data_IF_163600615462
#
_entry.id   IF_163600615462
#
_cell.length_a   1.000
_cell.length_b   1.000
_cell.length_c   1.000
_cell.angle_alpha   90.00
_cell.angle_beta   90.00
_cell.angle_gamma   90.00
#
_symmetry.space_group_name_H-M   'P 1'
#
loop_
_entity.id
_entity.type
_entity.pdbx_description
1 polymer ?
#
# COMPACT_ATOMS: atom_id res chain seq x y z
N UNK A 1 37.11 -39.99 -18.27
CA UNK A 1 37.64 -38.81 -17.76
C UNK A 1 36.27 -37.96 -17.43
N UNK A 2 35.29 -38.05 -16.78
CA UNK A 2 33.57 -37.75 -16.85
C UNK A 2 33.95 -36.35 -16.30
N UNK A 3 33.83 -34.98 -16.58
CA UNK A 3 33.56 -34.00 -15.85
C UNK A 3 32.32 -33.85 -15.17
N UNK A 4 32.30 -34.19 -13.82
CA UNK A 4 30.94 -34.07 -12.83
C UNK A 4 30.40 -32.45 -12.99
N UNK A 5 30.03 -31.72 -13.68
CA UNK A 5 28.96 -30.87 -13.68
C UNK A 5 28.47 -30.61 -11.93
N UNK A 6 29.05 -29.91 -11.25
CA UNK A 6 28.06 -29.37 -10.32
C UNK A 6 27.11 -28.25 -10.42
N UNK A 7 26.29 -28.92 -10.09
CA UNK A 7 25.24 -27.42 -10.23
C UNK A 7 25.45 -26.70 -9.65
N UNK A 8 24.71 -25.94 -9.39
CA UNK A 8 24.88 -24.30 -8.64
C UNK A 8 24.20 -24.28 -7.71
N UNK A 9 24.22 -24.25 -6.41
CA UNK A 9 23.41 -24.03 -5.33
C UNK A 9 22.40 -22.92 -5.20
N UNK A 10 22.50 -22.21 -6.90
CA UNK A 10 21.07 -21.04 -6.79
C UNK A 10 20.17 -21.43 -8.14
N UNK A 11 20.15 -22.96 -8.88
CA UNK A 11 19.39 -23.76 -9.53
C UNK A 11 18.58 -24.15 -8.64
N UNK A 12 17.69 -23.64 -7.92
CA UNK A 12 16.64 -24.13 -6.94
C UNK A 12 15.04 -23.44 -7.48
N UNK A 13 14.57 -24.24 -8.84
CA UNK A 13 13.77 -24.20 -9.22
C UNK A 13 12.75 -23.81 -8.05
N UNK A 14 12.58 -22.46 -7.58
CA UNK A 14 11.08 -22.42 -6.71
C UNK A 14 10.17 -23.26 -7.57
N UNK A 15 10.12 -24.34 -6.34
CA UNK A 15 8.95 -25.30 -6.03
C UNK A 15 7.22 -24.59 -5.72
N UNK A 16 6.47 -24.33 -6.80
CA UNK A 16 5.10 -23.70 -6.39
C UNK A 16 4.69 -24.54 -5.59
N UNK A 17 4.51 -24.61 -4.13
CA UNK A 17 3.91 -25.61 -3.16
C UNK A 17 2.62 -25.58 -3.86
N UNK A 18 1.90 -26.85 -3.53
CA UNK A 18 1.01 -27.55 -4.60
C UNK A 18 -0.57 -26.16 -3.76
N UNK A 19 -0.22 -25.77 -2.78
CA UNK A 19 -0.90 -24.99 -1.87
C UNK A 19 -1.14 -23.51 -2.30
N UNK A 20 0.01 -22.86 -2.65
CA UNK A 20 -0.19 -21.74 -3.05
C UNK A 20 -1.03 -20.84 -4.01
N UNK A 21 -1.75 -21.52 -4.61
CA UNK A 21 -2.92 -20.94 -5.69
C UNK A 21 -4.38 -21.11 -4.43
N UNK A 22 -4.52 -22.26 -3.28
CA UNK A 22 -5.62 -21.71 -2.65
C UNK A 22 -5.10 -20.76 -1.45
N UNK A 23 -3.79 -20.67 -0.93
CA UNK A 23 -2.98 -19.45 -0.27
C UNK A 23 -3.86 -18.12 -0.76
N UNK A 24 -3.52 -17.76 -2.44
CA UNK A 24 -3.70 -16.50 -2.77
C UNK A 24 -5.20 -15.92 -2.47
N UNK A 25 -5.92 -17.35 -2.55
CA UNK A 25 -7.81 -16.71 -2.45
C UNK A 25 -7.90 -17.07 -1.25
N UNK A 26 -7.56 -17.77 -0.19
CA UNK A 26 -7.90 -17.61 1.12
C UNK A 26 -7.50 -15.72 1.55
N UNK A 27 -6.15 -15.88 0.88
CA UNK A 27 -5.47 -13.87 0.97
C UNK A 27 -7.01 -12.76 0.56
N UNK A 28 -7.41 -13.29 -0.90
CA UNK A 28 -8.92 -12.41 -1.01
C UNK A 28 -9.98 -12.62 -0.06
N UNK A 29 -10.29 -13.60 0.55
CA UNK A 29 -11.26 -14.18 1.18
C UNK A 29 -10.75 -12.56 2.33
N UNK A 30 -9.65 -13.06 2.93
CA UNK A 30 -9.36 -12.60 4.41
C UNK A 30 -9.37 -11.16 4.15
N UNK A 31 -8.73 -10.30 3.04
CA UNK A 31 -8.54 -8.78 2.71
C UNK A 31 -10.37 -8.29 2.14
N UNK A 32 -11.39 -9.41 1.39
CA UNK A 32 -12.58 -9.18 1.53
C UNK A 32 -13.38 -8.81 2.67
N UNK A 33 -13.39 -9.93 3.96
CA UNK A 33 -13.80 -10.41 5.34
C UNK A 33 -13.37 -8.54 6.05
N UNK A 34 -12.25 -8.40 6.06
CA UNK A 34 -11.58 -7.23 7.05
C UNK A 34 -12.35 -6.10 6.40
N UNK A 35 -12.68 -5.92 4.85
CA UNK A 35 -12.97 -4.88 4.24
C UNK A 35 -14.54 -4.61 4.53
N UNK A 36 -15.14 -5.44 4.80
CA UNK A 36 -16.81 -5.33 4.60
C UNK A 36 -16.80 -5.35 6.45
N UNK A 37 -15.78 -5.80 7.55
CA UNK A 37 -15.83 -5.42 8.89
C UNK A 37 -15.80 -4.42 9.09
N UNK A 38 -14.53 -3.84 8.80
CA UNK A 38 -14.15 -2.25 8.70
C UNK A 38 -15.53 -1.39 8.15
N UNK A 39 -16.23 -1.40 6.79
CA UNK A 39 -17.03 -0.86 6.80
C UNK A 39 -18.32 -0.91 7.41
N UNK A 40 -19.38 -2.28 7.96
CA UNK A 40 -19.76 -2.39 8.67
C UNK A 40 -19.75 -1.62 10.01
N UNK A 41 -18.43 -1.15 10.76
CA UNK A 41 -18.08 -0.72 11.95
C UNK A 41 -18.44 1.02 11.61
N UNK A 42 -17.95 1.31 10.59
CA UNK A 42 -18.20 2.97 9.81
C UNK A 42 -17.01 3.15 10.20
N UNK A 43 -15.83 2.27 10.22
CA UNK A 43 -14.19 2.72 10.47
C UNK A 43 -13.41 3.63 9.65
N UNK A 44 -12.76 4.62 10.04
CA UNK A 44 -12.25 5.93 9.83
C UNK A 44 -11.42 5.38 8.22
N UNK A 45 -11.65 5.70 7.20
CA UNK A 45 -10.78 5.37 6.28
C UNK A 45 -9.74 6.55 5.73
N UNK A 46 -9.25 6.52 4.47
CA UNK A 46 -8.47 7.41 4.06
C UNK A 46 -8.32 7.85 2.66
N UNK A 47 -7.90 8.91 2.46
CA UNK A 47 -8.23 9.21 0.48
C UNK A 47 -6.99 8.20 -0.06
N UNK A 48 -6.73 7.84 -1.81
CA UNK A 48 -6.04 7.13 -2.08
C UNK A 48 -5.61 8.07 -3.06
N UNK A 49 -4.53 8.34 -3.64
CA UNK A 49 -4.77 8.69 -4.73
C UNK A 49 -3.29 9.31 -5.39
N UNK A 50 -2.88 9.06 -7.22
CA UNK A 50 -1.83 8.97 -8.02
C UNK A 50 -1.45 10.73 -7.85
N UNK A 51 -0.12 11.25 -7.82
CA UNK A 51 0.76 12.29 -8.19
C UNK A 51 1.19 12.62 -9.51
N UNK A 52 0.00 13.18 -10.19
CA UNK A 52 0.38 13.62 -11.86
C UNK A 52 1.25 14.83 -11.80
N UNK A 53 1.97 14.21 -12.33
CA UNK A 53 3.07 15.74 -13.11
C UNK A 53 2.45 15.80 -14.57
N UNK A 54 1.85 16.64 -15.03
CA UNK A 54 1.47 16.87 -16.01
C UNK A 54 1.94 17.35 -17.23
N UNK A 55 2.29 16.91 -18.65
CA UNK A 55 2.94 17.29 -19.46
C UNK A 55 2.40 18.72 -19.72
N UNK A 56 3.17 19.44 -20.61
CA UNK A 56 3.13 21.22 -20.81
C UNK A 56 2.06 20.92 -22.00
N UNK A 57 0.98 21.65 -22.63
CA UNK A 57 0.03 21.65 -23.45
C UNK A 57 0.18 22.81 -24.16
N UNK A 58 0.66 22.83 -24.89
CA UNK A 58 1.02 24.52 -26.05
C UNK A 58 2.29 25.23 -25.36
N UNK A 59 2.65 24.84 -24.76
CA UNK A 59 4.01 25.21 -24.23
C UNK A 59 3.47 25.67 -22.09
N UNK A 60 1.91 25.51 -22.04
CA UNK A 60 1.72 25.85 -20.86
C UNK A 60 1.88 25.21 -19.97
N UNK A 61 2.86 25.63 -18.59
CA UNK A 61 2.92 24.74 -18.01
C UNK A 61 1.46 24.17 -17.10
N UNK A 62 1.04 23.00 -16.68
CA UNK A 62 0.32 22.47 -15.39
C UNK A 62 0.72 22.65 -14.20
N UNK A 63 0.10 22.67 -13.41
CA UNK A 63 0.18 22.42 -11.87
C UNK A 63 0.23 20.90 -11.42
N UNK A 64 1.27 20.38 -10.78
CA UNK A 64 1.05 18.93 -10.16
C UNK A 64 -0.37 19.04 -9.53
N UNK A 65 -0.88 17.64 -9.64
CA UNK A 65 -2.14 17.42 -8.51
C UNK A 65 -2.22 16.14 -8.82
N UNK A 66 -2.72 16.05 -7.09
CA UNK A 66 -3.32 14.36 -6.86
C UNK A 66 -4.48 14.25 -7.22
N UNK A 67 -4.32 13.29 -7.90
CA UNK A 67 -5.91 12.33 -8.75
C UNK A 67 -6.19 10.77 -7.56
N UNK A 68 -7.89 11.39 -7.52
CA UNK A 68 -8.07 10.14 -6.15
C UNK A 68 -8.30 9.42 -7.26
N UNK A 69 -7.29 7.94 -6.41
CA UNK A 69 -8.14 6.95 -6.89
C UNK A 69 -9.57 5.52 -5.47
N UNK A 70 -10.11 6.94 -4.99
CA UNK A 70 -11.29 6.87 -4.00
C UNK A 70 -10.57 6.22 -2.55
N UNK A 71 -11.21 5.31 -1.85
CA UNK A 71 -10.98 5.38 -0.49
C UNK A 71 -10.20 3.97 0.26
N UNK A 72 -9.45 4.00 1.12
CA UNK A 72 -9.24 3.00 1.67
C UNK A 72 -8.93 3.35 3.48
N UNK A 73 -8.79 1.65 3.79
CA UNK A 73 -8.16 1.47 5.49
C UNK A 73 -6.82 1.16 5.56
N UNK A 74 -5.99 2.26 5.89
CA UNK A 74 -4.34 1.90 6.42
C UNK A 74 -3.93 0.96 7.39
N UNK A 75 -3.96 0.07 6.73
CA UNK A 75 -3.50 -1.49 7.61
C UNK A 75 -1.53 -1.07 7.55
N UNK A 76 -1.07 -0.25 8.38
CA UNK A 76 0.34 -0.73 8.54
C UNK A 76 0.82 -0.39 7.33
N UNK A 77 1.36 -1.33 6.32
CA UNK A 77 1.40 -2.06 5.55
C UNK A 77 1.11 -1.86 4.03
N UNK A 78 -0.43 -1.88 4.68
CA UNK A 78 -1.66 -2.41 3.05
C UNK A 78 -2.59 -1.03 3.15
N UNK A 79 -2.22 -0.49 2.06
CA UNK A 79 -4.30 -0.57 2.13
C UNK A 79 -5.38 -1.05 1.01
N UNK A 80 -6.13 -1.22 1.74
CA UNK A 80 -7.50 -2.27 1.71
C UNK A 80 -8.72 -1.28 1.53
N UNK A 81 -9.10 -1.45 0.12
CA UNK A 81 -10.23 -0.88 -0.68
C UNK A 81 -11.53 -1.71 0.12
N UNK A 82 -12.46 -0.88 -0.51
CA UNK A 82 -13.86 -1.75 0.32
C UNK A 82 -14.39 -3.09 -0.78
N UNK A 83 -13.67 -3.09 -1.90
CA UNK A 83 -13.71 -4.47 -2.88
C UNK A 83 -13.06 -5.62 -2.50
N UNK A 84 -11.95 -5.18 -1.70
CA UNK A 84 -10.85 -6.01 -0.96
C UNK A 84 -9.36 -5.97 -2.25
N UNK A 85 -9.55 -5.00 -2.70
CA UNK A 85 -7.99 -4.79 -3.60
C UNK A 85 -7.59 -4.03 -2.89
N UNK A 86 -5.49 -4.08 -2.76
CA UNK A 86 -4.85 -3.82 -1.97
C UNK A 86 -3.41 -3.24 -2.67
N UNK A 87 -2.97 -1.79 -2.00
CA UNK A 87 -1.99 -1.37 -2.49
C UNK A 87 -1.01 -1.36 -1.14
N UNK A 88 -0.17 -1.36 -1.92
CA UNK A 88 1.40 -1.31 -0.77
C UNK A 88 0.92 0.35 -0.09
N UNK A 89 1.26 1.15 0.51
CA UNK A 89 1.82 1.94 1.48
C UNK A 89 2.91 2.91 0.81
N UNK A 90 2.48 4.02 0.35
CA UNK A 90 3.48 5.32 -0.11
C UNK A 90 3.84 5.76 1.29
N UNK A 91 3.58 7.57 0.81
CA UNK A 91 3.89 8.54 1.41
C UNK A 91 2.55 9.09 2.24
N UNK A 92 1.91 9.67 3.38
CA UNK A 92 0.41 10.14 3.56
C UNK A 92 0.80 11.59 3.99
N UNK A 93 0.31 12.83 3.00
CA UNK A 93 0.06 13.75 3.54
C UNK A 93 -1.07 14.12 3.82
N UNK A 94 -1.08 14.96 5.04
CA UNK A 94 -2.78 15.92 5.16
C UNK A 94 -2.81 17.36 4.26
N UNK A 95 -3.93 17.13 4.14
CA UNK A 95 -3.98 18.57 3.57
C UNK A 95 -4.25 19.86 3.99
N UNK A 96 -3.29 20.29 4.03
CA UNK A 96 -3.40 21.95 4.90
C UNK A 96 -2.54 23.14 3.58
N UNK A 97 -2.70 24.34 4.28
CA UNK A 97 -2.31 25.34 3.00
C UNK A 97 -1.12 24.94 2.85
N UNK A 98 -0.52 25.15 1.61
CA UNK A 98 1.25 24.94 1.46
C UNK A 98 1.52 26.27 2.05
N UNK A 99 1.53 26.71 3.13
CA UNK A 99 2.50 27.88 3.56
C UNK A 99 3.42 28.60 2.36
N UNK A 100 3.82 29.63 2.03
CA UNK A 100 5.06 30.34 1.38
C UNK A 100 6.28 29.81 1.08
N UNK A 101 6.24 29.58 -0.06
CA UNK A 101 7.79 28.79 -0.44
C UNK A 101 8.98 29.99 0.17
N UNK A 102 9.92 29.07 0.73
CA UNK A 102 11.29 29.84 1.97
C UNK A 102 12.32 29.72 1.67
N UNK A 103 12.23 28.83 0.50
CA UNK A 103 13.78 28.07 0.50
C UNK A 103 14.33 27.06 1.55
N UNK A 104 13.79 26.54 1.98
CA UNK A 104 14.07 25.44 3.01
C UNK A 104 14.70 24.47 2.74
N UNK A 105 15.00 23.30 2.85
CA UNK A 105 15.82 21.59 2.51
C UNK A 105 14.59 21.57 1.79
N UNK A 106 15.01 20.30 0.71
CA UNK A 106 14.41 19.79 -0.45
C UNK A 106 13.53 18.93 0.08
N UNK A 107 13.58 18.57 1.28
CA UNK A 107 12.29 17.55 1.80
C UNK A 107 11.03 18.77 2.61
N UNK A 108 11.11 20.11 2.87
CA UNK A 108 10.15 20.63 3.49
C UNK A 108 9.26 20.96 1.99
N UNK A 109 10.48 21.63 0.83
CA UNK A 109 9.68 21.81 -0.32
C UNK A 109 8.95 20.96 -0.82
N UNK A 110 9.35 19.60 -0.74
CA UNK A 110 8.54 18.35 -1.27
C UNK A 110 7.34 18.04 -0.81
N UNK A 111 7.23 18.29 0.41
CA UNK A 111 6.16 18.13 1.29
C UNK A 111 5.52 19.69 1.43
N UNK A 112 5.72 20.72 0.57
CA UNK A 112 5.00 21.82 0.38
C UNK A 112 4.51 21.48 -0.97
N UNK A 113 4.99 20.96 -1.10
CA UNK A 113 4.42 20.70 -3.33
C UNK A 113 3.36 19.54 -3.06
N UNK A 114 3.68 18.21 -2.42
CA UNK A 114 2.74 17.52 -2.00
C UNK A 114 1.03 17.87 -1.56
N UNK A 115 0.94 19.07 -0.59
CA UNK A 115 -0.09 19.44 0.07
C UNK A 115 -0.70 20.50 -1.37
N UNK A 116 0.39 21.43 -1.94
CA UNK A 116 -0.24 22.33 -2.88
C UNK A 116 -1.25 21.04 -4.18
N UNK A 117 -0.32 20.17 -4.46
CA UNK A 117 -1.12 19.00 -5.52
C UNK A 117 -2.10 18.54 -4.54
N UNK A 118 -2.46 18.00 -3.24
CA UNK A 118 -3.38 17.50 -2.95
C UNK A 118 -4.76 18.70 -2.97
N UNK A 119 -4.50 19.73 -2.38
CA UNK A 119 -5.60 21.27 -2.53
C UNK A 119 -6.06 20.83 -4.26
N UNK A 120 -5.38 20.60 -4.89
CA UNK A 120 -5.19 21.33 -6.31
C UNK A 120 -5.86 19.91 -7.23
N UNK A 121 -5.60 18.33 -6.03
CA UNK A 121 -6.92 17.99 -6.12
C UNK A 121 -8.19 17.60 -5.76
N UNK A 122 -8.39 18.38 -5.29
CA UNK A 122 -10.15 18.90 -4.78
C UNK A 122 -10.20 18.14 -3.48
N UNK A 123 -9.05 17.36 -2.40
CA UNK A 123 -9.31 16.93 -1.38
C UNK A 123 -9.79 17.99 -0.49
N UNK A 124 -10.61 17.46 0.31
CA UNK A 124 -10.91 18.48 1.98
C UNK A 124 -9.89 18.81 2.47
N UNK A 125 -9.97 19.90 3.19
CA UNK A 125 -9.14 20.44 4.54
C UNK A 125 -8.85 19.40 5.58
N UNK A 126 -7.89 18.73 6.36
CA UNK A 126 -7.85 18.64 7.10
C UNK A 126 -7.68 16.54 6.75
N UNK A 127 -8.11 16.57 5.93
CA UNK A 127 -7.93 14.56 4.99
C UNK A 127 -6.39 14.55 5.00
N UNK A 128 -6.81 13.22 5.15
CA UNK A 128 -5.03 12.69 4.54
C UNK A 128 -5.12 11.73 3.21
N UNK A 129 -4.20 11.88 2.82
CA UNK A 129 -4.29 11.53 1.23
C UNK A 129 -3.00 10.37 1.35
N UNK A 130 -3.23 9.40 0.99
CA UNK A 130 -1.70 8.65 0.79
C UNK A 130 -1.40 8.47 -1.16
N UNK A 131 -0.16 8.64 -0.96
CA UNK A 131 0.22 8.52 -2.55
C UNK A 131 1.24 8.20 -2.42
N UNK A 132 2.25 7.83 -3.61
CA UNK A 132 3.54 7.23 -4.38
C UNK A 132 2.96 5.67 -4.29
N UNK A 133 1.83 4.77 -3.56
CA UNK A 133 1.54 3.74 -3.67
C UNK A 133 1.38 2.70 -4.97
N UNK A 134 1.65 1.35 -4.78
CA UNK A 134 1.43 0.67 -5.61
C UNK A 134 0.73 -0.17 -5.54
N UNK A 135 -0.32 -0.58 -6.61
CA UNK A 135 -1.31 -2.03 -6.71
C UNK A 135 -0.55 -3.44 -6.18
N UNK A 136 -1.47 -3.93 -5.41
CA UNK A 136 -0.53 -5.45 -5.78
C UNK A 136 -1.41 -6.59 -5.96
N UNK A 137 -1.38 -7.12 -7.04
CA UNK A 137 -2.14 -8.35 -7.79
C UNK A 137 -2.07 -8.97 -6.86
N UNK A 138 -3.41 -9.79 -6.45
CA UNK A 138 -3.56 -10.81 -5.66
C UNK A 138 -3.93 -11.95 -6.43
N UNK A 139 -2.40 -12.28 -7.52
CA UNK A 139 -2.46 -13.52 -8.56
C UNK A 139 -0.96 -13.82 -8.03
N UNK A 140 -0.32 -15.04 -9.32
CA UNK A 140 0.88 -16.08 -8.97
C UNK A 140 1.93 -14.77 -8.51
N UNK A 141 1.54 -13.62 -8.60
CA UNK A 141 3.17 -12.86 -8.54
C UNK A 141 3.16 -12.83 -6.79
N UNK A 142 2.43 -13.28 -6.00
CA UNK A 142 2.57 -13.05 -4.59
C UNK A 142 3.42 -13.91 -4.31
N UNK A 143 3.53 -15.48 -4.59
CA UNK A 143 4.10 -16.29 -4.32
C UNK A 143 6.03 -16.28 -4.84
N UNK A 144 6.71 -16.54 -3.51
CA UNK A 144 7.69 -15.83 -2.97
C UNK A 144 8.06 -14.35 -3.47
N UNK A 145 7.05 -13.47 -3.80
CA UNK A 145 7.20 -11.92 -4.03
C UNK A 145 8.34 -11.49 -3.19
N UNK A 146 8.23 -10.36 -3.22
CA UNK A 146 9.03 -9.20 -3.18
C UNK A 146 8.44 -8.15 -2.23
N UNK A 147 7.31 -7.91 -2.53
CA UNK A 147 6.87 -6.72 -1.95
C UNK A 147 6.04 -7.22 -0.49
N UNK A 148 5.24 -6.33 0.30
CA UNK A 148 4.53 -6.31 1.62
C UNK A 148 3.50 -7.63 1.44
N UNK A 149 3.17 -7.95 0.69
CA UNK A 149 1.95 -9.31 1.01
C UNK A 149 2.92 -10.09 0.16
N UNK A 150 2.86 -11.35 0.30
CA UNK A 150 4.21 -12.59 -0.29
C UNK A 150 3.33 -13.88 -0.37
N UNK A 151 3.01 -15.03 -0.68
CA UNK A 151 2.69 -16.10 -0.45
C UNK A 151 3.80 -17.29 -0.55
N UNK A 152 3.77 -17.85 0.76
CA UNK A 152 5.15 -19.27 0.67
C UNK A 152 4.81 -19.90 1.44
N UNK A 153 4.87 -21.37 1.05
CA UNK A 153 5.02 -22.43 1.55
C UNK A 153 3.11 -22.39 1.87
N UNK A 154 2.36 -22.20 0.92
CA UNK A 154 1.16 -22.33 1.30
C UNK A 154 0.13 -21.72 1.99
N UNK A 155 0.88 -20.39 2.61
CA UNK A 155 0.61 -19.51 3.34
C UNK A 155 0.66 -17.64 2.83
N UNK A 156 -0.43 -16.87 3.25
CA UNK A 156 -0.14 -15.24 3.03
C UNK A 156 0.75 -14.99 4.46
N UNK A 157 1.52 -13.65 4.08
CA UNK A 157 2.30 -13.21 4.88
C UNK A 157 2.52 -11.96 4.72
N UNK A 158 2.30 -10.99 5.40
CA UNK A 158 2.90 -9.37 5.57
C UNK A 158 4.75 -9.54 5.85
N UNK A 159 4.98 -8.51 4.95
CA UNK A 159 6.17 -7.97 5.41
C UNK A 159 6.37 -6.45 5.82
N UNK A 160 6.25 -6.05 7.51
CA UNK A 160 6.56 -4.47 7.80
C UNK A 160 7.77 -4.36 8.15
N UNK A 161 8.13 -3.52 7.88
CA UNK A 161 10.08 -3.01 8.18
C UNK A 161 11.43 -3.77 8.39
N UNK A 162 11.82 -4.05 9.27
CA UNK A 162 12.91 -5.41 9.39
C UNK A 162 12.81 -6.31 10.19
N UNK A 163 11.20 -6.66 10.44
CA UNK A 163 11.22 -7.69 11.40
C UNK A 163 10.20 -8.81 10.75
N UNK A 164 10.16 -10.47 11.73
CA UNK A 164 9.74 -10.95 10.79
C UNK A 164 8.74 -11.11 10.00
N UNK A 165 7.89 -11.80 9.40
CA UNK A 165 6.92 -11.63 8.29
C UNK A 165 5.95 -12.25 9.47
N UNK A 166 4.70 -11.42 9.53
CA UNK A 166 3.54 -12.00 9.84
C UNK A 166 2.24 -12.73 9.55
N UNK A 167 1.37 -13.68 9.79
CA UNK A 167 0.51 -14.36 9.62
C UNK A 167 -0.29 -13.25 8.54
N UNK A 168 -0.74 -12.81 7.51
CA UNK A 168 -2.02 -12.00 6.56
C UNK A 168 -3.16 -12.47 7.51
N UNK A 169 -3.68 -13.26 7.95
CA UNK A 169 -4.96 -12.80 8.41
C UNK A 169 -4.70 -12.30 10.23
N UNK A 170 -3.52 -13.03 10.95
CA UNK A 170 -3.43 -12.28 11.91
C UNK A 170 -2.95 -10.56 12.12
N UNK A 171 -2.00 -10.26 11.68
CA UNK A 171 -1.74 -8.82 10.17
C UNK A 171 -3.44 -8.35 10.66
N UNK A 172 -3.88 -8.53 10.22
CA UNK A 172 -5.12 -7.74 9.56
C UNK A 172 -6.22 -8.04 10.72
N UNK A 173 -6.72 -8.64 11.21
CA UNK A 173 -6.88 -8.74 13.08
C UNK A 173 -6.19 -7.84 13.68
N UNK A 174 -5.65 -7.84 14.13
CA UNK A 174 -4.32 -6.62 14.87
C UNK A 174 -4.94 -5.27 14.54
N UNK A 175 -4.87 -5.46 13.50
CA UNK A 175 -4.58 -3.73 12.73
C UNK A 175 -6.54 -3.42 12.85
N UNK A 176 -7.40 -4.37 12.54
CA UNK A 176 -8.60 -3.43 12.24
C UNK A 176 -9.04 -3.59 13.80
N UNK A 177 -8.53 -3.85 14.55
CA UNK A 177 -9.12 -4.13 15.64
C UNK A 177 -8.11 -3.01 16.54
N UNK A 178 -7.36 -2.53 16.22
CA UNK A 178 -6.76 -1.26 16.71
C UNK A 178 -7.40 0.05 16.20
N UNK A 179 -7.92 -0.05 14.76
CA UNK A 179 -8.57 1.12 13.96
C UNK A 179 -9.88 0.88 14.23
N UNK A 180 -10.61 -0.09 14.99
CA UNK A 180 -12.32 -0.13 15.22
C UNK A 180 -11.99 0.27 17.30
N UNK A 181 -11.21 -0.36 17.75
CA UNK A 181 -10.80 0.62 19.28
C UNK A 181 -9.78 0.89 19.34
N UNK A 182 -9.12 2.12 18.85
CA UNK A 182 -8.00 3.42 19.37
C UNK A 182 -7.40 3.06 20.55
N UNK A 183 -6.53 3.04 21.36
CA UNK A 183 -5.93 3.42 22.86
C UNK A 183 -6.38 4.76 23.18
N UNK A 184 -6.67 4.98 23.87
CA UNK A 184 -7.10 5.97 24.56
C UNK A 184 -5.84 6.86 24.87
N UNK A 185 -5.61 8.69 23.89
CA UNK A 185 -4.59 8.94 23.78
C UNK A 185 -4.00 8.69 22.33
N UNK A 186 -4.46 8.79 21.31
CA UNK A 186 -4.06 8.86 19.72
C UNK A 186 -4.32 10.58 19.60
#
# INVERSE_FOLDING_TARGET
MEARLERSPYDATVAVHPDDPAAIELARTALRAVAERLAAAHARDEALAEHVEPKPVLGIPRRPRMRSLGRAWRLGALLVQADGSVWRTGVSTRVTEPGRPQHHTASVEQRRAWRAAALQGGFPMGETVNHGIEPIPLDESLVDGSGPLVVRDGRAWVRWGSDAPLPLERYLDDLADLLLHPPEGA
#
